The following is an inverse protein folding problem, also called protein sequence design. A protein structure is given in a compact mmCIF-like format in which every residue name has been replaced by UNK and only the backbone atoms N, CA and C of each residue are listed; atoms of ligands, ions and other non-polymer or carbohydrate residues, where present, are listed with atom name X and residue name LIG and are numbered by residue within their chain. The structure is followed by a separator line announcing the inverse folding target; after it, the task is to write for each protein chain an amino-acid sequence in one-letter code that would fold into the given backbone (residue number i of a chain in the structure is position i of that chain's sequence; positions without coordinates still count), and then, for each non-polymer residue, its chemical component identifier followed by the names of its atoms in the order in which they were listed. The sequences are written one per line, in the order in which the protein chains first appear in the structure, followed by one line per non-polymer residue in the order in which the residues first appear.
data_IF_714113064417
#
_entry.id   IF_714113064417
#
_cell.length_a   1.000
_cell.length_b   1.000
_cell.length_c   1.000
_cell.angle_alpha   90.00
_cell.angle_beta   90.00
_cell.angle_gamma   90.00
#
_symmetry.space_group_name_H-M   'P 1'
#
loop_
_entity.id
_entity.type
_entity.pdbx_description
1 polymer ?
#
# COMPACT_ATOMS: atom_id res chain seq x y z
N UNK A 1 30.61 26.35 -24.30
CA UNK A 1 29.16 27.30 -24.61
C UNK A 1 28.49 27.20 -23.31
N UNK A 2 28.42 28.36 -22.45
CA UNK A 2 28.28 29.21 -21.13
C UNK A 2 26.92 28.65 -20.68
N UNK A 3 25.92 28.68 -21.39
CA UNK A 3 23.91 28.57 -21.51
C UNK A 3 24.15 27.15 -21.39
N UNK A 4 24.77 25.91 -21.88
CA UNK A 4 24.66 24.55 -21.82
C UNK A 4 25.49 24.08 -20.35
N UNK A 5 26.20 24.13 -20.17
CA UNK A 5 27.16 24.29 -18.77
C UNK A 5 25.85 24.89 -17.17
N UNK A 6 25.45 26.11 -17.61
CA UNK A 6 23.85 26.50 -16.95
C UNK A 6 23.33 26.05 -16.98
N UNK A 7 22.63 25.09 -18.09
CA UNK A 7 21.39 24.23 -17.85
C UNK A 7 21.91 22.65 -17.40
N UNK A 8 23.11 22.08 -17.54
CA UNK A 8 23.58 21.20 -16.78
C UNK A 8 24.04 21.55 -15.39
N UNK A 9 24.37 22.60 -15.40
CA UNK A 9 24.47 22.84 -13.75
C UNK A 9 23.40 23.07 -13.32
N UNK A 10 22.45 23.94 -13.46
CA UNK A 10 21.00 23.99 -13.20
C UNK A 10 20.20 22.64 -13.03
N UNK A 11 20.70 21.73 -13.89
CA UNK A 11 19.75 20.68 -13.88
C UNK A 11 20.26 19.29 -12.66
N UNK A 12 21.57 19.90 -12.81
CA UNK A 12 22.25 19.00 -11.22
C UNK A 12 21.95 19.61 -9.73
N UNK A 13 21.85 20.92 -10.14
CA UNK A 13 21.07 21.53 -9.04
C UNK A 13 20.00 21.18 -8.38
N UNK A 14 19.03 20.87 -9.48
CA UNK A 14 17.98 20.27 -9.42
C UNK A 14 17.59 19.25 -9.05
N UNK A 15 18.53 17.97 -9.65
CA UNK A 15 18.98 16.52 -9.15
C UNK A 15 19.77 16.43 -7.85
N UNK A 16 19.93 17.02 -6.90
CA UNK A 16 20.31 16.80 -5.59
C UNK A 16 19.22 16.17 -5.05
N UNK A 17 20.08 15.56 -4.18
CA UNK A 17 18.60 14.75 -3.36
C UNK A 17 18.20 15.45 -2.15
N UNK A 18 17.00 15.39 -2.23
CA UNK A 18 15.93 16.27 -1.19
C UNK A 18 15.78 15.16 -0.44
N UNK A 19 16.28 15.47 0.91
CA UNK A 19 15.86 14.84 2.69
C UNK A 19 15.58 16.03 3.17
N UNK A 20 14.49 15.12 3.78
CA UNK A 20 13.72 16.27 5.22
C UNK A 20 13.86 14.88 6.89
N UNK A 21 14.87 15.63 7.37
CA UNK A 21 14.56 15.21 8.97
C UNK A 21 13.63 15.63 9.76
N UNK A 22 12.99 14.84 10.32
CA UNK A 22 11.83 15.63 11.12
C UNK A 22 11.80 14.97 12.56
N UNK A 23 11.54 15.97 13.91
CA UNK A 23 11.30 15.33 15.19
C UNK A 23 10.00 15.53 14.98
N UNK A 24 9.48 14.05 16.47
CA UNK A 24 8.54 13.73 16.65
C UNK A 24 8.21 14.18 17.87
N UNK A 25 7.25 14.85 18.91
CA UNK A 25 7.29 14.72 20.26
C UNK A 25 6.27 13.38 20.81
N UNK A 26 6.65 13.62 22.01
CA UNK A 26 5.71 12.23 22.67
C UNK A 26 4.16 12.68 22.10
N UNK A 27 3.71 13.67 21.91
CA UNK A 27 1.48 13.81 22.22
C UNK A 27 1.90 13.23 20.28
N UNK A 28 3.48 13.31 19.62
CA UNK A 28 2.55 12.51 17.87
C UNK A 28 2.62 11.44 18.10
N UNK A 29 3.51 11.05 19.14
CA UNK A 29 3.76 9.26 19.08
C UNK A 29 2.35 8.84 19.62
N UNK A 30 1.18 9.23 20.50
CA UNK A 30 0.17 8.95 20.86
C UNK A 30 -0.90 8.88 19.95
N UNK A 31 -0.27 9.45 18.89
CA UNK A 31 -1.38 9.41 17.60
C UNK A 31 -1.19 7.94 16.56
N UNK A 32 0.18 7.45 16.68
CA UNK A 32 0.20 5.80 16.85
C UNK A 32 1.36 5.06 15.56
N UNK A 33 1.26 6.60 15.08
CA UNK A 33 2.68 6.75 13.99
C UNK A 33 3.45 8.22 13.67
N UNK A 34 4.87 8.06 13.94
CA UNK A 34 5.17 9.33 13.82
C UNK A 34 6.61 9.25 12.63
N UNK A 35 6.59 10.27 11.74
CA UNK A 35 7.67 10.15 10.57
C UNK A 35 8.85 10.90 10.81
N UNK A 36 10.27 10.23 10.76
CA UNK A 36 11.68 10.73 11.10
C UNK A 36 11.99 10.99 9.46
N UNK A 37 11.81 10.47 8.54
CA UNK A 37 12.14 10.84 7.10
C UNK A 37 11.56 11.16 6.21
N UNK A 38 11.54 11.74 5.44
CA UNK A 38 11.09 12.01 3.95
C UNK A 38 11.60 12.49 2.78
N UNK A 39 11.81 11.84 1.55
CA UNK A 39 12.88 11.93 0.43
C UNK A 39 12.93 11.48 -0.69
N UNK A 40 13.39 12.41 -1.49
CA UNK A 40 13.35 11.49 -2.95
C UNK A 40 14.88 11.96 -3.45
N UNK A 41 15.28 11.10 -4.55
CA UNK A 41 16.55 11.04 -5.34
C UNK A 41 16.36 10.40 -6.98
N UNK A 42 16.89 11.08 -7.83
CA UNK A 42 17.05 10.68 -8.91
C UNK A 42 19.00 9.95 -9.57
N UNK A 43 19.14 8.69 -9.20
CA UNK A 43 20.46 8.60 -9.67
C UNK A 43 20.66 8.04 -11.12
N UNK A 44 21.05 8.73 -11.66
CA UNK A 44 21.39 8.72 -13.26
C UNK A 44 22.68 7.36 -13.44
N UNK A 45 22.61 6.62 -14.50
CA UNK A 45 23.59 5.66 -14.85
C UNK A 45 24.66 5.97 -15.02
N UNK A 46 25.75 5.42 -14.10
CA UNK A 46 27.08 5.52 -13.80
C UNK A 46 27.10 6.42 -12.95
N UNK A 47 26.43 7.08 -11.75
CA UNK A 47 26.63 8.47 -10.50
C UNK A 47 27.02 6.98 -9.49
N UNK A 48 27.89 7.64 -8.72
CA UNK A 48 28.24 7.09 -7.59
C UNK A 48 27.20 6.90 -6.42
N UNK A 49 26.94 5.78 -5.92
CA UNK A 49 25.64 5.41 -4.95
C UNK A 49 26.54 4.98 -3.61
N UNK A 50 26.05 5.39 -1.95
CA UNK A 50 25.59 6.25 -1.72
C UNK A 50 25.55 7.46 -2.35
N UNK A 51 24.46 8.56 -2.48
CA UNK A 51 24.93 10.57 -2.98
C UNK A 51 25.40 10.89 -1.55
N UNK A 52 26.61 11.55 -1.85
CA UNK A 52 26.89 12.76 -0.64
C UNK A 52 25.69 13.53 0.20
N UNK A 53 25.83 13.49 0.98
CA UNK A 53 24.57 14.25 1.79
C UNK A 53 23.48 13.79 2.77
N UNK A 54 23.54 12.55 2.82
CA UNK A 54 22.76 11.67 4.11
C UNK A 54 23.36 12.48 5.41
N UNK A 55 22.37 12.31 6.22
CA UNK A 55 22.69 12.81 7.49
C UNK A 55 23.50 11.59 8.27
N UNK A 56 24.75 11.45 8.84
CA UNK A 56 25.01 10.77 9.18
C UNK A 56 24.76 9.19 10.05
N UNK A 57 23.38 9.05 10.22
CA UNK A 57 22.90 7.75 10.73
C UNK A 57 22.26 6.82 9.06
N UNK A 58 21.76 7.52 8.38
CA UNK A 58 21.33 7.22 6.56
C UNK A 58 22.75 7.01 6.02
N UNK A 59 23.95 7.33 5.63
CA UNK A 59 24.86 7.11 5.28
C UNK A 59 25.24 5.84 5.34
N UNK A 60 25.55 4.78 4.38
CA UNK A 60 26.05 3.46 4.90
C UNK A 60 26.81 2.99 3.22
N UNK A 61 28.06 1.94 3.95
CA UNK A 61 28.60 1.34 2.93
C UNK A 61 27.80 0.39 2.56
N UNK A 62 27.78 0.13 0.67
CA UNK A 62 26.87 -0.97 0.36
C UNK A 62 27.24 -2.30 0.67
N UNK A 63 28.87 -2.31 0.83
CA UNK A 63 29.10 -3.90 0.98
C UNK A 63 28.98 -4.03 2.60
N UNK A 64 28.70 -3.27 3.63
CA UNK A 64 28.61 -3.58 5.13
C UNK A 64 27.13 -3.43 5.26
N UNK A 65 26.69 -2.97 4.50
CA UNK A 65 24.80 -2.55 4.56
C UNK A 65 24.67 -1.68 6.00
N UNK A 66 23.24 -1.70 6.50
CA UNK A 66 23.11 -0.95 7.82
C UNK A 66 21.57 -1.78 8.21
N UNK A 67 21.78 -0.99 9.47
CA UNK A 67 20.53 -1.44 10.29
C UNK A 67 20.12 0.02 10.74
N UNK A 68 18.65 0.02 10.72
CA UNK A 68 18.00 1.29 11.01
C UNK A 68 16.77 0.91 12.08
N UNK A 69 16.39 1.96 13.23
CA UNK A 69 15.54 1.84 14.11
C UNK A 69 14.14 2.02 13.73
N UNK A 70 14.21 2.30 12.27
CA UNK A 70 12.93 2.31 11.96
C UNK A 70 11.80 1.69 10.68
N UNK A 71 11.21 1.60 10.61
CA UNK A 71 10.75 1.28 9.09
C UNK A 71 10.88 2.52 8.35
N UNK A 72 10.76 2.06 7.10
CA UNK A 72 11.49 3.00 5.66
C UNK A 72 10.83 2.46 4.61
N UNK A 73 9.60 2.72 4.13
CA UNK A 73 8.98 2.62 2.65
C UNK A 73 9.43 3.27 1.71
N UNK A 74 10.01 2.47 0.67
CA UNK A 74 11.00 3.22 -0.55
C UNK A 74 10.15 2.89 -1.94
N UNK A 75 9.87 3.62 -2.84
CA UNK A 75 9.20 3.15 -4.20
C UNK A 75 9.79 3.62 -5.22
N UNK A 76 10.39 2.49 -5.94
CA UNK A 76 10.84 3.04 -7.40
C UNK A 76 10.29 2.84 -8.72
N UNK A 77 9.58 4.20 -8.76
CA UNK A 77 8.76 4.52 -10.12
C UNK A 77 9.51 4.19 -11.52
N UNK A 78 10.97 4.28 -11.51
CA UNK A 78 11.55 4.04 -12.68
C UNK A 78 13.20 3.27 -12.14
N UNK A 79 13.20 2.54 -13.14
CA UNK A 79 14.78 2.48 -13.29
C UNK A 79 15.23 0.39 -12.49
N UNK A 80 15.95 0.58 -12.18
CA UNK A 80 16.06 -1.04 -11.43
C UNK A 80 17.09 -0.97 -10.77
N UNK A 81 17.77 -1.60 -9.90
CA UNK A 81 18.30 -2.24 -8.38
C UNK A 81 18.10 -3.08 -7.82
N UNK A 82 19.23 -3.37 -6.84
CA UNK A 82 19.33 -5.10 -5.89
C UNK A 82 19.05 -4.05 -4.33
N UNK A 83 18.29 -5.51 -3.91
CA UNK A 83 17.99 -5.53 -2.53
C UNK A 83 18.69 -6.63 -1.63
N UNK A 84 18.94 -6.27 -0.15
CA UNK A 84 19.21 -7.56 0.41
C UNK A 84 18.82 -6.89 2.20
N UNK A 85 18.31 -8.49 2.51
CA UNK A 85 18.24 -8.28 3.83
C UNK A 85 18.79 -9.69 4.61
N UNK A 86 18.91 -9.38 6.08
CA UNK A 86 18.90 -10.32 6.66
C UNK A 86 18.08 -11.70 6.68
N UNK A 87 16.82 -11.23 6.18
CA UNK A 87 15.55 -12.31 5.78
C UNK A 87 15.31 -12.61 4.34
N UNK A 88 15.89 -12.05 3.46
CA UNK A 88 15.90 -11.93 1.79
C UNK A 88 17.31 -11.89 1.51
N UNK A 89 17.62 -12.68 0.23
CA UNK A 89 18.92 -12.77 -0.68
C UNK A 89 18.85 -11.73 -1.42
N UNK A 90 20.61 -11.26 -2.04
CA UNK A 90 20.07 -10.49 -2.79
C UNK A 90 18.95 -10.71 -4.17
N UNK A 91 18.03 -9.66 -4.22
CA UNK A 91 16.93 -9.44 -5.21
C UNK A 91 16.73 -8.43 -5.71
N UNK A 92 16.44 -8.49 -7.07
CA UNK A 92 16.21 -7.67 -7.72
C UNK A 92 15.29 -6.54 -7.67
N UNK A 93 15.72 -4.88 -7.65
CA UNK A 93 14.30 -4.12 -7.83
C UNK A 93 14.08 -3.41 -9.19
N UNK A 94 12.83 -3.80 -9.46
CA UNK A 94 12.23 -3.16 -10.88
C UNK A 94 11.77 -1.92 -10.50
N UNK A 95 11.51 -1.46 -11.94
CA UNK A 95 10.44 -0.03 -11.67
C UNK A 95 9.05 -0.86 -11.88
N UNK A 96 8.53 0.01 -10.44
CA UNK A 96 7.06 0.39 -9.88
C UNK A 96 7.37 -0.82 -9.06
N UNK A 97 8.19 -1.44 -7.98
CA UNK A 97 8.25 -1.66 -6.88
C UNK A 97 8.59 -0.88 -5.41
N UNK A 98 7.59 -1.48 -4.58
CA UNK A 98 7.89 -0.82 -3.43
C UNK A 98 8.56 -1.68 -2.45
N UNK A 99 9.83 -1.19 -1.09
CA UNK A 99 10.03 -2.27 -0.67
C UNK A 99 10.04 -1.59 0.97
N UNK A 100 10.19 -2.78 1.95
CA UNK A 100 9.90 -2.37 3.10
C UNK A 100 11.71 -2.72 3.79
N UNK A 101 11.93 -0.97 4.50
CA UNK A 101 12.70 -1.74 5.92
C UNK A 101 12.40 -1.89 7.19
N UNK A 102 12.33 -2.88 7.78
CA UNK A 102 11.86 -3.29 9.31
C UNK A 102 12.81 -2.98 10.43
N UNK A 103 12.82 -2.37 11.37
CA UNK A 103 13.64 -1.66 12.54
C UNK A 103 14.79 -2.61 12.72
N UNK A 104 15.60 -2.58 13.16
CA UNK A 104 16.61 -3.53 13.72
C UNK A 104 17.00 -4.40 12.92
N UNK A 105 16.47 -4.69 11.73
CA UNK A 105 17.02 -5.33 10.59
C UNK A 105 18.15 -5.09 10.17
N UNK A 106 19.27 -5.87 9.28
CA UNK A 106 20.24 -5.12 8.60
C UNK A 106 19.29 -5.63 7.09
N UNK A 107 19.71 -4.19 6.09
CA UNK A 107 19.62 -4.29 4.89
C UNK A 107 21.27 -3.60 3.86
N UNK A 108 21.29 -4.00 2.74
CA UNK A 108 21.89 -3.10 1.61
C UNK A 108 20.47 -3.20 0.69
N UNK A 109 21.07 -2.06 -0.07
CA UNK A 109 20.43 -1.93 -1.36
C UNK A 109 21.02 -0.35 -2.23
N UNK A 110 21.12 -1.01 -3.72
CA UNK A 110 21.67 0.06 -4.84
C UNK A 110 21.29 -0.16 -5.67
N UNK A 111 20.94 1.11 -6.67
CA UNK A 111 20.81 0.94 -8.03
C UNK A 111 21.20 0.25 -8.95
N UNK A 112 21.06 -0.15 -9.91
CA UNK A 112 22.06 -0.40 -11.39
C UNK A 112 23.02 0.45 -11.64
N UNK A 113 24.27 0.27 -12.16
CA UNK A 113 24.95 1.10 -12.31
C UNK A 113 25.10 1.34 -13.85
N UNK A 114 24.33 0.44 -14.63
CA UNK A 114 24.34 0.83 -16.13
C UNK A 114 22.71 1.47 -16.19
N UNK A 115 21.30 1.52 -15.53
CA UNK A 115 20.16 2.43 -15.54
C UNK A 115 19.95 2.76 -14.65
N UNK A 116 20.46 3.07 -13.30
CA UNK A 116 20.44 3.87 -12.32
C UNK A 116 18.93 3.86 -11.75
N UNK A 117 18.48 4.75 -10.90
CA UNK A 117 16.72 4.58 -10.65
C UNK A 117 16.24 6.08 -10.11
N UNK A 118 15.11 6.04 -10.08
CA UNK A 118 14.45 7.70 -9.45
C UNK A 118 13.57 6.68 -7.94
N UNK A 119 13.96 7.49 -6.65
CA UNK A 119 13.26 6.65 -5.42
C UNK A 119 12.69 7.69 -4.36
N UNK A 120 11.67 7.48 -4.10
CA UNK A 120 11.00 8.43 -3.09
C UNK A 120 10.92 7.20 -2.19
N UNK A 121 11.34 8.20 -0.79
CA UNK A 121 11.07 7.24 0.49
C UNK A 121 10.19 7.67 1.74
N UNK A 122 9.92 6.85 3.00
CA UNK A 122 9.47 8.31 4.21
C UNK A 122 9.90 7.24 4.95
N UNK A 123 10.34 7.07 6.18
CA UNK A 123 10.73 6.75 6.87
C UNK A 123 9.76 6.95 8.62
N UNK A 124 9.50 6.17 9.18
CA UNK A 124 8.42 5.97 10.32
C UNK A 124 8.43 5.50 11.40
N UNK A 125 8.20 5.67 12.28
CA UNK A 125 7.73 4.52 13.65
C UNK A 125 6.54 4.71 14.21
N UNK A 126 5.69 3.65 15.13
CA UNK A 126 5.00 3.47 15.95
C UNK A 126 4.12 2.16 16.10
N UNK A 127 3.34 2.62 17.24
CA UNK A 127 2.27 0.71 17.43
C UNK A 127 1.33 0.30 16.44
N UNK A 128 0.60 1.42 15.50
CA UNK A 128 -0.20 1.14 14.16
C UNK A 128 0.95 0.58 13.12
N UNK A 129 1.63 0.51 12.99
CA UNK A 129 3.25 -0.57 12.04
C UNK A 129 3.15 -1.92 12.87
N UNK A 130 3.62 -1.53 14.34
CA UNK A 130 3.76 -2.89 14.81
C UNK A 130 2.61 -3.58 15.05
N UNK A 131 1.50 -2.61 15.03
CA UNK A 131 0.44 -4.10 15.43
C UNK A 131 -0.05 -4.91 13.48
N UNK A 132 0.57 -4.23 12.58
CA UNK A 132 0.88 -4.88 11.50
C UNK A 132 1.21 -6.04 11.07
N UNK A 133 2.87 -5.37 11.65
CA UNK A 133 3.22 -6.59 11.01
C UNK A 133 3.07 -8.06 12.41
N UNK A 134 2.78 -7.60 13.63
CA UNK A 134 2.54 -8.48 14.45
C UNK A 134 1.12 -9.34 13.81
N UNK A 135 0.54 -8.76 13.33
CA UNK A 135 -0.65 -9.38 12.91
C UNK A 135 -0.29 -10.18 11.51
N UNK A 136 0.93 -10.25 11.22
CA UNK A 136 0.97 -10.71 9.55
C UNK A 136 0.63 -9.74 8.63
N UNK A 137 0.23 -8.49 8.29
CA UNK A 137 0.17 -7.80 6.99
C UNK A 137 1.41 -7.74 6.33
N UNK A 138 2.51 -7.23 7.22
CA UNK A 138 4.10 -7.37 6.82
C UNK A 138 4.75 -7.81 7.53
N UNK A 139 5.73 -8.39 6.54
CA UNK A 139 6.50 -9.31 7.55
C UNK A 139 8.14 -9.35 6.53
N UNK A 140 9.13 -9.49 7.33
CA UNK A 140 10.26 -9.08 6.99
C UNK A 140 10.61 -10.10 5.89
N UNK A 141 10.50 -11.29 5.77
CA UNK A 141 10.55 -12.14 4.71
C UNK A 141 9.78 -11.97 3.54
N UNK A 142 8.73 -10.90 3.20
CA UNK A 142 8.05 -10.28 1.99
C UNK A 142 8.21 -8.93 2.00
N UNK A 143 9.45 -8.66 2.20
CA UNK A 143 9.58 -6.82 2.07
C UNK A 143 9.39 -5.96 0.74
N UNK A 144 9.39 -6.79 -0.57
CA UNK A 144 8.73 -6.04 -1.59
C UNK A 144 7.50 -6.48 -2.22
N UNK A 145 7.15 -5.34 -2.84
CA UNK A 145 5.65 -5.08 -3.02
C UNK A 145 5.97 -5.03 -4.65
N UNK A 146 4.99 -5.63 -5.92
CA UNK A 146 4.91 -4.86 -7.10
C UNK A 146 3.87 -4.24 -7.11
N UNK A 147 3.64 -2.99 -7.44
CA UNK A 147 2.60 -2.06 -7.27
C UNK A 147 2.78 -1.51 -8.96
N UNK A 148 3.31 -1.54 -9.69
CA UNK A 148 3.65 -1.05 -10.73
C UNK A 148 3.64 0.55 -11.23
N UNK A 149 3.79 1.03 -12.04
CA UNK A 149 4.35 2.59 -12.37
C UNK A 149 2.53 2.98 -11.82
N UNK A 150 2.84 3.94 -10.73
CA UNK A 150 1.46 4.87 -9.84
C UNK A 150 2.06 6.25 -9.92
N UNK A 151 0.90 7.29 -10.22
CA UNK A 151 0.87 8.94 -10.31
C UNK A 151 0.44 9.17 -9.17
N UNK A 152 -0.53 8.23 -8.02
CA UNK A 152 -1.44 8.34 -6.81
C UNK A 152 -0.27 8.05 -6.27
N UNK A 153 0.51 6.76 -6.01
CA UNK A 153 1.53 6.78 -4.49
C UNK A 153 2.81 7.85 -5.51
N UNK A 154 3.16 8.52 -6.78
CA UNK A 154 4.07 9.28 -6.37
C UNK A 154 3.29 10.80 -5.73
N UNK A 155 2.07 11.30 -6.09
CA UNK A 155 1.77 12.21 -5.52
C UNK A 155 1.66 12.37 -4.29
N UNK A 156 1.00 10.81 -3.08
CA UNK A 156 1.55 10.62 -1.92
C UNK A 156 2.97 11.36 -1.39
N UNK A 157 3.97 10.55 -2.02
CA UNK A 157 5.59 11.13 -1.82
C UNK A 157 5.83 12.77 -1.69
N UNK A 158 5.21 12.88 -2.68
CA UNK A 158 5.63 14.45 -3.07
C UNK A 158 4.63 15.49 -2.06
N UNK A 159 3.33 15.26 -1.78
CA UNK A 159 2.67 15.92 -0.59
C UNK A 159 3.54 15.43 0.72
N UNK A 160 3.50 14.03 0.74
CA UNK A 160 4.59 13.91 2.43
C UNK A 160 5.72 15.05 1.91
N UNK A 161 6.40 15.24 0.70
CA UNK A 161 7.91 15.71 0.86
C UNK A 161 7.19 16.95 0.94
N UNK A 162 6.42 17.80 0.57
CA UNK A 162 5.55 19.15 0.83
C UNK A 162 5.25 19.41 2.33
N UNK A 163 4.62 18.92 2.95
CA UNK A 163 4.08 18.62 4.58
C UNK A 163 5.36 19.00 5.15
N UNK A 164 6.55 17.58 4.86
CA UNK A 164 7.87 17.78 5.75
C UNK A 164 8.60 19.29 5.54
N UNK A 165 8.54 19.75 4.27
CA UNK A 165 9.28 21.01 3.83
C UNK A 165 8.61 22.31 4.93
N UNK A 166 7.07 22.49 4.74
CA UNK A 166 6.34 23.20 5.14
C UNK A 166 6.46 23.64 7.18
N UNK A 167 6.61 22.30 7.79
CA UNK A 167 6.59 22.18 9.03
C UNK A 167 5.87 22.54 9.82
N UNK A 168 4.42 22.98 9.33
CA UNK A 168 3.27 23.13 9.99
C UNK A 168 2.78 22.39 10.64
N UNK A 169 1.74 23.08 11.47
CA UNK A 169 1.48 22.61 12.95
C UNK A 169 0.54 21.23 12.30
N UNK A 170 0.50 20.47 13.21
CA UNK A 170 0.32 19.13 13.01
C UNK A 170 0.52 18.24 11.61
N UNK A 171 1.87 18.88 11.38
CA UNK A 171 2.47 17.99 10.11
C UNK A 171 2.48 16.18 10.24
N UNK A 172 2.74 16.55 11.63
CA UNK A 172 3.08 14.80 11.81
C UNK A 172 2.16 14.25 11.93
N UNK A 173 0.59 14.19 11.97
CA UNK A 173 -0.31 13.85 11.65
C UNK A 173 -0.86 13.75 10.66
N UNK A 174 -0.79 14.64 9.80
CA UNK A 174 -0.65 14.65 8.27
C UNK A 174 0.00 13.20 7.64
N UNK A 175 1.20 13.45 7.90
CA UNK A 175 2.31 12.45 7.80
C UNK A 175 1.98 11.11 7.51
N UNK A 176 1.60 10.94 9.30
CA UNK A 176 0.55 9.43 9.77
C UNK A 176 -0.28 8.99 8.70
N UNK A 177 -1.22 10.23 8.33
CA UNK A 177 -2.43 9.92 7.43
C UNK A 177 -1.99 9.37 5.78
N UNK A 178 -0.63 10.04 5.33
CA UNK A 178 -0.07 10.01 3.91
C UNK A 178 0.75 8.34 3.94
N UNK A 179 1.33 8.02 4.96
CA UNK A 179 1.95 6.94 5.38
C UNK A 179 1.40 5.32 5.15
N UNK A 180 -0.07 5.77 6.30
CA UNK A 180 -1.40 5.00 6.07
C UNK A 180 -1.96 4.48 4.38
N UNK A 181 -2.34 5.50 3.97
CA UNK A 181 -2.80 5.22 2.68
C UNK A 181 -1.96 5.04 1.62
N UNK A 182 -0.12 5.28 1.33
CA UNK A 182 0.53 4.22 0.93
C UNK A 182 0.61 3.03 1.35
N UNK A 183 0.43 2.99 2.22
CA UNK A 183 0.68 1.17 2.92
C UNK A 183 -0.81 0.74 2.51
N UNK A 184 -2.07 1.19 2.87
CA UNK A 184 -3.10 0.73 2.28
C UNK A 184 -3.18 0.31 0.53
N UNK A 185 -2.12 1.53 -0.33
CA UNK A 185 -2.40 1.24 -1.72
C UNK A 185 -1.68 -0.11 -2.70
N UNK A 186 -0.13 0.35 -1.48
CA UNK A 186 0.67 -0.79 -1.82
C UNK A 186 0.28 -2.14 -2.26
N UNK A 187 -0.94 -2.53 -0.79
CA UNK A 187 -1.77 -3.49 -0.57
C UNK A 187 -2.58 -3.88 -1.48
N UNK A 188 -3.57 -3.03 -2.36
CA UNK A 188 -4.33 -2.76 -2.89
C UNK A 188 -3.83 -3.32 -4.62
N UNK A 189 -2.95 -2.11 -4.90
CA UNK A 189 -2.38 -2.58 -6.10
C UNK A 189 -1.37 -3.89 -6.15
N UNK A 190 -1.07 -4.37 -5.44
CA UNK A 190 0.00 -5.57 -5.26
C UNK A 190 -1.07 -6.84 -5.84
N UNK A 191 -1.99 -6.82 -5.00
CA UNK A 191 -2.86 -7.84 -5.35
C UNK A 191 -4.20 -7.56 -6.24
N UNK A 192 -3.99 -6.52 -6.46
CA UNK A 192 -5.15 -6.35 -8.02
C UNK A 192 -4.21 -6.83 -9.28
N UNK A 193 -3.32 -6.22 -9.19
CA UNK A 193 -1.81 -6.78 -10.22
C UNK A 193 -1.94 -8.60 -10.39
N UNK A 194 -1.85 -9.18 -9.18
CA UNK A 194 -1.93 -10.60 -8.59
C UNK A 194 -3.04 -11.15 -9.16
N UNK A 195 -4.36 -10.58 -9.28
CA UNK A 195 -5.33 -11.20 -9.25
C UNK A 195 -5.74 -10.93 -10.90
N UNK A 196 -5.10 -9.13 -11.54
CA UNK A 196 -5.57 -9.11 -12.97
C UNK A 196 -4.92 -10.08 -13.51
N UNK A 197 -3.88 -10.98 -13.63
CA UNK A 197 -3.47 -11.96 -14.16
C UNK A 197 -4.67 -13.54 -14.78
N UNK A 198 -5.46 -12.88 -14.00
CA UNK A 198 -6.50 -13.40 -14.48
C UNK A 198 -8.31 -12.23 -14.55
N UNK A 199 -7.90 -12.02 -15.47
CA UNK A 199 -8.85 -11.01 -15.64
C UNK A 199 -10.33 -11.54 -15.66
N UNK A 200 -10.67 -12.62 -16.12
CA UNK A 200 -11.67 -13.52 -15.92
C UNK A 200 -12.16 -13.72 -14.71
N UNK A 201 -11.67 -13.65 -13.52
CA UNK A 201 -11.70 -13.93 -12.17
C UNK A 201 -12.03 -12.73 -11.78
N UNK A 202 -12.03 -11.57 -11.83
CA UNK A 202 -11.68 -10.32 -11.48
C UNK A 202 -13.42 -10.04 -11.41
N UNK A 203 -13.85 -10.23 -13.30
CA UNK A 203 -15.02 -9.86 -13.85
C UNK A 203 -16.04 -10.48 -13.40
N UNK A 204 -15.93 -12.35 -12.77
CA UNK A 204 -16.83 -12.84 -12.31
C UNK A 204 -17.30 -12.56 -10.62
N UNK A 205 -16.40 -11.96 -10.32
CA UNK A 205 -16.39 -11.36 -9.08
C UNK A 205 -16.92 -10.09 -8.49
N UNK A 206 -16.68 -9.24 -9.86
CA UNK A 206 -17.77 -7.98 -9.63
C UNK A 206 -19.24 -8.35 -10.19
N UNK A 207 -19.26 -8.98 -11.55
CA UNK A 207 -20.48 -9.69 -11.70
C UNK A 207 -21.44 -10.50 -10.65
N UNK A 208 -20.71 -10.88 -9.62
CA UNK A 208 -21.45 -11.89 -8.68
C UNK A 208 -22.06 -10.70 -7.80
N UNK A 209 -21.11 -10.02 -7.31
CA UNK A 209 -21.19 -8.46 -5.74
C UNK A 209 -22.30 -7.78 -6.45
N UNK A 210 -22.38 -7.74 -7.96
CA UNK A 210 -23.77 -7.17 -8.69
C UNK A 210 -25.28 -7.86 -8.56
N UNK A 211 -24.79 -9.02 -8.65
CA UNK A 211 -25.67 -10.13 -8.97
C UNK A 211 -26.26 -10.54 -7.52
N UNK A 212 -25.51 -10.35 -6.55
CA UNK A 212 -25.70 -10.55 -5.02
C UNK A 212 -26.96 -9.13 -4.27
N UNK A 213 -26.48 -8.17 -4.64
CA UNK A 213 -26.84 -6.87 -4.47
C UNK A 213 -28.02 -7.19 -4.59
N UNK A 214 -28.60 -7.00 -6.13
CA UNK A 214 -29.88 -6.96 -6.74
C UNK A 214 -30.72 -7.90 -6.29
N UNK A 215 -30.18 -9.00 -5.49
CA UNK A 215 -31.14 -10.31 -5.54
C UNK A 215 -31.27 -10.44 -4.02
N UNK A 216 -31.02 -9.42 -3.34
CA UNK A 216 -31.31 -9.28 -1.62
C UNK A 216 -32.75 -9.69 -1.12
N UNK A 217 -33.63 -9.50 -2.34
CA UNK A 217 -35.10 -9.70 -1.69
C UNK A 217 -35.57 -10.77 -2.53
N UNK A 218 -34.44 -11.65 -3.41
CA UNK A 218 -34.83 -12.72 -4.11
C UNK A 218 -34.97 -14.29 -3.03
N UNK A 219 -34.97 -14.93 -3.72
CA UNK A 219 -34.87 -16.82 -2.84
C UNK A 219 -33.50 -17.11 -3.55
N UNK A 220 -32.86 -16.18 -4.54
CA UNK A 220 -31.50 -16.87 -4.80
C UNK A 220 -30.51 -16.78 -4.17
N UNK A 221 -30.31 -18.36 -4.35
CA UNK A 221 -29.37 -18.73 -3.60
C UNK A 221 -27.68 -18.62 -3.89
N UNK A 222 -26.39 -18.47 -3.50
CA UNK A 222 -25.00 -18.44 -3.63
C UNK A 222 -25.06 -19.20 -4.50
N UNK A 223 -25.13 -20.63 -4.30
CA UNK A 223 -24.68 -21.54 -5.39
C UNK A 223 -25.22 -21.45 -6.95
N UNK A 224 -27.04 -20.91 -7.58
CA UNK A 224 -27.10 -20.59 -8.27
C UNK A 224 -26.78 -19.10 -9.17
N UNK A 225 -26.19 -18.47 -8.07
CA UNK A 225 -25.45 -16.84 -8.42
C UNK A 225 -24.12 -17.85 -9.37
N UNK A 226 -23.18 -18.54 -8.49
CA UNK A 226 -21.69 -19.67 -9.05
C UNK A 226 -22.68 -20.12 -10.54
N UNK A 227 -23.53 -20.76 -10.60
CA UNK A 227 -24.09 -21.57 -11.75
C UNK A 227 -24.27 -20.45 -12.56
N UNK A 228 -24.78 -19.53 -12.74
CA UNK A 228 -24.99 -18.28 -13.91
C UNK A 228 -23.61 -17.71 -14.34
N UNK A 229 -22.80 -17.55 -13.32
CA UNK A 229 -21.43 -17.01 -13.73
C UNK A 229 -20.49 -18.34 -14.43
N UNK A 230 -21.19 -19.62 -14.48
CA UNK A 230 -19.93 -20.95 -15.21
C UNK A 230 -19.05 -21.26 -14.48
N UNK A 231 -19.38 -21.19 -12.98
CA UNK A 231 -18.13 -21.40 -12.04
C UNK A 231 -18.74 -22.70 -11.57
N UNK A 232 -17.77 -23.57 -10.40
CA UNK A 232 -18.17 -24.01 -9.40
C UNK A 232 -18.28 -23.67 -8.27
N UNK A 233 -19.56 -23.96 -7.74
CA UNK A 233 -20.08 -23.02 -6.25
C UNK A 233 -18.29 -23.22 -5.11
N UNK A 234 -17.52 -24.62 -5.37
CA UNK A 234 -16.26 -24.72 -4.55
C UNK A 234 -15.10 -23.21 -4.92
N UNK A 235 -15.01 -23.46 -6.00
CA UNK A 235 -14.28 -22.38 -6.95
C UNK A 235 -14.69 -20.98 -6.85
N UNK A 236 -15.94 -20.76 -6.79
CA UNK A 236 -16.64 -19.42 -6.60
C UNK A 236 -16.62 -19.19 -5.25
N UNK A 237 -16.54 -19.71 -3.99
CA UNK A 237 -16.11 -19.63 -2.64
C UNK A 237 -15.09 -19.41 -1.97
N UNK A 238 -14.27 -19.46 -2.90
CA UNK A 238 -12.50 -19.57 -2.68
C UNK A 238 -12.03 -18.20 -3.35
N UNK A 239 -12.68 -18.17 -4.93
CA UNK A 239 -11.98 -16.71 -5.63
C UNK A 239 -12.85 -15.88 -5.03
N UNK A 240 -14.32 -15.46 -4.48
CA UNK A 240 -15.30 -14.67 -3.86
C UNK A 240 -14.33 -14.03 -2.72
N UNK A 241 -13.71 -14.85 -2.00
CA UNK A 241 -12.96 -14.93 -0.49
C UNK A 241 -11.82 -14.14 -0.79
N UNK A 242 -11.01 -15.01 -1.37
CA UNK A 242 -9.71 -14.25 -1.77
C UNK A 242 -9.58 -12.31 -2.14
N UNK A 243 -11.03 -12.69 -2.86
CA UNK A 243 -11.18 -10.70 -3.72
C UNK A 243 -11.53 -10.17 -2.84
N UNK A 244 -12.86 -10.77 -1.63
CA UNK A 244 -13.27 -9.64 -0.96
C UNK A 244 -13.30 -9.98 0.49
N UNK A 245 -12.42 -10.90 0.91
CA UNK A 245 -12.60 -11.14 2.57
C UNK A 245 -13.22 -11.84 2.84
N UNK A 246 -14.76 -12.25 2.14
CA UNK A 246 -15.39 -12.95 3.13
C UNK A 246 -15.97 -14.11 2.22
N UNK A 247 -16.70 -15.16 2.89
CA UNK A 247 -17.27 -16.33 2.31
C UNK A 247 -18.89 -15.56 1.39
N UNK A 248 -19.27 -15.80 0.45
CA UNK A 248 -19.92 -14.99 -0.58
C UNK A 248 -21.42 -15.72 0.42
N UNK A 249 -21.73 -16.30 1.12
CA UNK A 249 -23.10 -15.98 1.77
C UNK A 249 -23.14 -15.73 2.80
N UNK A 250 -21.91 -14.98 3.90
CA UNK A 250 -21.86 -14.22 4.91
C UNK A 250 -21.64 -12.92 4.43
N UNK A 251 -20.99 -12.30 3.12
CA UNK A 251 -21.06 -11.33 2.09
C UNK A 251 -22.50 -10.60 1.89
N UNK A 252 -23.40 -11.67 1.50
CA UNK A 252 -25.10 -11.65 1.30
C UNK A 252 -25.86 -11.36 2.40
N UNK A 253 -25.80 -12.00 3.85
CA UNK A 253 -26.42 -11.59 4.64
C UNK A 253 -25.46 -10.81 5.47
N UNK A 254 -24.58 -10.20 5.60
CA UNK A 254 -24.38 -8.90 5.42
C UNK A 254 -25.10 -7.51 5.20
N UNK A 255 -25.01 -7.84 3.53
CA UNK A 255 -25.70 -6.57 2.81
C UNK A 255 -27.39 -7.14 3.28
N UNK A 256 -28.10 -7.99 3.51
CA UNK A 256 -29.59 -8.18 4.06
C UNK A 256 -29.75 -7.69 5.70
N UNK A 257 -28.60 -7.95 6.20
CA UNK A 257 -28.48 -6.85 7.61
C UNK A 257 -28.30 -5.68 7.13
N UNK A 258 -27.94 -4.87 6.87
CA UNK A 258 -27.50 -3.89 6.29
C UNK A 258 -28.35 -2.95 5.43
N UNK A 259 -29.19 -3.53 4.50
CA UNK A 259 -30.74 -3.41 3.89
C UNK A 259 -31.67 -3.60 5.29
N UNK A 260 -31.71 -4.34 6.09
CA UNK A 260 -32.76 -4.30 7.33
C UNK A 260 -32.94 -3.09 7.85
N UNK A 261 -31.50 -2.71 8.36
CA UNK A 261 -31.37 -1.98 9.42
C UNK A 261 -32.00 -0.27 8.44
N UNK A 262 -31.45 -0.31 6.95
CA UNK A 262 -32.25 0.75 6.44
C UNK A 262 -33.64 0.85 6.09
N UNK A 263 -34.47 -0.30 6.03
CA UNK A 263 -35.73 -0.52 6.21
C UNK A 263 -36.58 -0.22 7.45
N UNK A 264 -35.85 -0.74 8.46
CA UNK A 264 -36.28 0.02 9.88
C UNK A 264 -36.48 1.43 10.06
N UNK A 265 -35.36 2.02 9.71
CA UNK A 265 -35.14 3.42 9.80
C UNK A 265 -36.12 4.44 8.75
N UNK A 266 -36.53 3.85 7.51
CA UNK A 266 -36.70 4.62 6.08
C UNK A 266 -38.16 4.48 6.21
N UNK A 267 -38.93 3.19 6.75
CA UNK A 267 -40.03 2.68 6.73
C UNK A 267 -40.64 2.40 8.01
N UNK A 268 -42.06 2.24 7.88
CA UNK A 268 -43.00 1.36 9.20
C UNK A 268 -43.13 0.25 8.74
N UNK A 269 -42.37 -0.22 8.60
CA UNK A 269 -42.26 -1.78 8.20
C UNK A 269 -41.86 -2.27 9.59
N UNK A 270 -42.88 -3.91 9.64
CA UNK A 270 -42.14 -4.39 10.99
C UNK A 270 -41.18 -5.12 10.71
N UNK A 271 -40.64 -5.52 11.85
CA UNK A 271 -39.66 -6.72 12.32
C UNK A 271 -39.77 -7.81 11.28
N UNK A 272 -40.97 -8.11 11.81
CA UNK A 272 -41.67 -9.50 11.06
C UNK A 272 -41.95 -9.49 9.53
N UNK A 273 -42.11 -7.99 8.95
CA UNK A 273 -42.47 -8.13 7.53
C UNK A 273 -41.09 -7.78 6.72
N UNK A 274 -40.00 -6.93 7.58
CA UNK A 274 -38.50 -7.03 6.48
C UNK A 274 -37.96 -8.45 6.46
N UNK A 275 -38.42 -8.89 7.83
CA UNK A 275 -37.69 -10.24 7.56
C UNK A 275 -38.10 -11.21 6.65
N UNK A 276 -39.22 -10.90 6.59
CA UNK A 276 -39.83 -12.46 5.49
C UNK A 276 -39.88 -11.85 4.45
N UNK A 277 -39.56 -10.15 3.91
CA UNK A 277 -38.98 -9.66 2.96
C UNK A 277 -37.78 -9.90 2.08
N UNK A 278 -36.50 -9.86 2.91
CA UNK A 278 -35.35 -10.29 2.93
C UNK A 278 -35.12 -11.73 2.84
N UNK A 279 -35.88 -12.59 3.15
CA UNK A 279 -35.70 -13.94 3.08
C UNK A 279 -34.96 -14.31 4.09
N UNK A 280 -34.91 -13.81 5.59
CA UNK A 280 -34.88 -14.66 7.00
C UNK A 280 -34.90 -15.92 6.74
N UNK A 281 -34.52 -16.75 7.49
CA UNK A 281 -35.00 -18.00 7.92
C UNK A 281 -35.77 -17.80 8.73
N UNK A 282 -35.36 -16.90 9.99
CA UNK A 282 -36.31 -16.70 11.10
C UNK A 282 -36.20 -14.96 11.49
N UNK A 283 -37.59 -14.01 12.01
CA UNK A 283 -37.59 -13.08 12.57
C UNK A 283 -36.68 -12.78 13.67
N UNK A 284 -36.04 -13.24 14.52
CA UNK A 284 -35.41 -13.47 16.04
C UNK A 284 -33.79 -13.51 15.49
#
# INVERSE_FOLDING_TARGET
NRKCLKAIIQKRINNMQTSKYLLATERDAEWGLTISTVGREEIVPGEEYPTKGHADGYYFDIQKGRTLDEYQLLYQPEGEGVFRSAHLPETKIKAGDIFLLFPGEWHTYHPSSTKGWKSYWIGFKGKNINDRVKAGFLSPEKPIYHVGYSNEIIALYEEAYKTAQEEAAYSQQTLAGIVNHLIGKMYSLERNIILSKDSKHVDIINKARLRIRESLEDTLTIQEIAQELGISYSSFRKLFKEHTGFAPALYQQNLKLQRAKELLSTTDESIKEIAYRLNFESPD
#
